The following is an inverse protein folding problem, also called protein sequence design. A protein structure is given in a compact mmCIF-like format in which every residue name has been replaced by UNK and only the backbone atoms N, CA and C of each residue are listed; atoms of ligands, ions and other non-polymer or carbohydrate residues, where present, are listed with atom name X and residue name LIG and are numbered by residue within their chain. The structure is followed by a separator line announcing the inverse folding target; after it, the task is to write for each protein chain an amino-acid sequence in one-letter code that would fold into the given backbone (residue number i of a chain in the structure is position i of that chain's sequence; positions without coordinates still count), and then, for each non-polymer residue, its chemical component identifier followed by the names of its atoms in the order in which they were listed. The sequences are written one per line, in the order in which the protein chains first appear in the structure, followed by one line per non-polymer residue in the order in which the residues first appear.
data_IF_123823659443
#
_entry.id   IF_123823659443
#
_cell.length_a   1.000
_cell.length_b   1.000
_cell.length_c   1.000
_cell.angle_alpha   90.00
_cell.angle_beta   90.00
_cell.angle_gamma   90.00
#
_symmetry.space_group_name_H-M   'P 1'
#
loop_
_entity.id
_entity.type
_entity.pdbx_description
1 polymer ?
#
# COMPACT_ATOMS: atom_id res chain seq x y z
N UNK A 1 -16.54 62.19 1.39
CA UNK A 1 -16.85 61.24 0.53
C UNK A 1 -16.42 59.99 1.21
N UNK A 2 -17.17 59.41 2.53
CA UNK A 2 -16.55 58.02 2.94
C UNK A 2 -17.81 57.07 2.02
N UNK A 3 -16.75 56.04 1.39
CA UNK A 3 -17.05 55.17 0.72
C UNK A 3 -15.99 53.77 1.57
N UNK A 4 -16.39 52.99 2.44
CA UNK A 4 -17.36 51.46 2.83
C UNK A 4 -16.46 50.36 2.31
N UNK A 5 -15.59 49.92 3.31
CA UNK A 5 -15.00 48.48 3.29
C UNK A 5 -15.80 48.09 4.52
N UNK A 6 -16.96 47.05 3.48
CA UNK A 6 -17.55 46.61 4.62
C UNK A 6 -18.00 44.72 3.71
N UNK A 7 -17.27 43.77 3.24
CA UNK A 7 -17.92 42.83 3.03
C UNK A 7 -16.72 41.55 3.13
N UNK A 8 -16.03 41.30 2.77
CA UNK A 8 -14.90 40.60 2.40
C UNK A 8 -14.43 39.51 3.62
N UNK A 9 -15.10 39.86 4.57
CA UNK A 9 -14.35 39.21 6.03
C UNK A 9 -15.16 37.53 6.30
N UNK A 10 -16.29 37.39 5.85
CA UNK A 10 -17.29 36.45 5.94
C UNK A 10 -17.06 35.49 5.50
N UNK A 11 -17.06 35.38 4.05
CA UNK A 11 -16.97 34.32 3.08
C UNK A 11 -15.65 33.53 3.52
N UNK A 12 -14.19 34.12 3.53
CA UNK A 12 -13.21 32.93 4.49
C UNK A 12 -13.39 32.00 4.89
N UNK A 13 -14.26 32.57 6.29
CA UNK A 13 -14.36 31.82 7.32
C UNK A 13 -15.23 30.47 7.57
N UNK A 14 -16.19 30.79 6.48
CA UNK A 14 -16.88 29.26 6.12
C UNK A 14 -15.98 28.56 5.35
N UNK A 15 -15.52 28.97 4.38
CA UNK A 15 -14.54 27.93 3.54
C UNK A 15 -13.55 26.77 4.55
N UNK A 16 -12.40 27.50 4.85
CA UNK A 16 -11.75 27.05 6.18
C UNK A 16 -12.34 26.23 7.22
N UNK A 17 -13.70 26.32 7.78
CA UNK A 17 -14.53 24.86 8.54
C UNK A 17 -14.71 24.27 7.27
N UNK A 18 -15.31 24.11 6.36
CA UNK A 18 -16.07 23.30 5.43
C UNK A 18 -14.75 22.67 5.16
N UNK A 19 -13.21 22.32 4.87
CA UNK A 19 -11.97 22.12 4.67
C UNK A 19 -11.47 21.33 5.46
N UNK A 20 -11.44 21.79 7.21
CA UNK A 20 -11.19 21.52 8.63
C UNK A 20 -12.20 20.10 8.69
N UNK A 21 -13.28 19.96 8.59
CA UNK A 21 -14.30 19.41 9.07
C UNK A 21 -14.40 18.06 7.94
N UNK A 22 -14.19 18.11 6.77
CA UNK A 22 -13.77 16.88 5.69
C UNK A 22 -12.53 16.19 6.04
N UNK A 23 -11.57 16.76 6.85
CA UNK A 23 -10.17 16.51 6.87
C UNK A 23 -10.46 15.59 8.36
N UNK A 24 -11.58 16.07 8.99
CA UNK A 24 -11.73 15.18 10.78
C UNK A 24 -12.48 14.35 10.08
N UNK A 25 -13.33 13.99 9.61
CA UNK A 25 -14.00 12.89 9.25
C UNK A 25 -13.59 11.80 8.20
N UNK A 26 -12.31 12.70 7.54
CA UNK A 26 -11.59 11.33 6.90
C UNK A 26 -10.71 10.83 7.61
N UNK A 27 -10.19 11.04 8.69
CA UNK A 27 -9.11 10.95 9.30
C UNK A 27 -9.90 10.37 10.82
N UNK A 28 -11.25 10.32 10.97
CA UNK A 28 -12.38 9.43 11.72
C UNK A 28 -12.41 7.83 11.23
N UNK A 29 -12.42 7.95 9.63
CA UNK A 29 -12.99 7.19 8.74
C UNK A 29 -11.55 5.82 8.82
N UNK A 30 -10.64 6.65 8.87
CA UNK A 30 -9.48 5.65 8.69
C UNK A 30 -8.47 5.32 10.06
N UNK A 31 -9.27 5.72 11.44
CA UNK A 31 -8.94 5.13 12.66
C UNK A 31 -9.78 4.02 12.93
N UNK A 32 -10.62 4.05 12.06
CA UNK A 32 -11.72 2.68 12.61
C UNK A 32 -11.56 1.27 12.14
N UNK A 33 -10.37 0.76 11.81
CA UNK A 33 -10.06 -0.53 11.63
C UNK A 33 -9.84 -1.25 12.42
N UNK A 34 -11.13 -1.95 12.72
CA UNK A 34 -11.39 -3.01 13.39
C UNK A 34 -10.78 -4.50 12.95
N UNK A 35 -9.68 -4.84 14.35
CA UNK A 35 -8.88 -5.67 14.04
C UNK A 35 -9.21 -7.06 14.01
N UNK A 36 -10.33 -7.08 14.64
CA UNK A 36 -11.02 -7.82 14.53
C UNK A 36 -11.90 -8.74 12.95
N UNK A 37 -11.97 -8.02 12.13
CA UNK A 37 -12.48 -8.50 10.71
C UNK A 37 -10.81 -8.87 9.81
N UNK A 38 -9.94 -8.83 10.02
CA UNK A 38 -8.82 -9.78 9.52
C UNK A 38 -7.98 -10.46 10.43
N UNK A 39 -7.30 -11.34 9.47
CA UNK A 39 -6.17 -11.74 10.09
C UNK A 39 -4.50 -11.49 9.89
N UNK A 40 -4.12 -11.06 10.40
CA UNK A 40 -2.59 -10.21 10.25
C UNK A 40 -1.38 -11.95 10.51
N UNK A 41 -0.71 -12.08 9.22
CA UNK A 41 0.42 -12.47 8.54
C UNK A 41 1.72 -11.80 8.97
N UNK A 42 2.27 -11.29 9.65
CA UNK A 42 3.26 -10.63 10.07
C UNK A 42 4.84 -11.33 9.66
N UNK A 43 5.61 -10.20 9.11
CA UNK A 43 6.92 -10.43 8.43
C UNK A 43 7.20 -11.80 7.75
N UNK A 44 6.00 -12.22 6.81
CA UNK A 44 6.16 -13.56 5.66
C UNK A 44 7.34 -12.91 5.17
N UNK A 45 8.35 -14.12 5.31
CA UNK A 45 9.66 -14.10 4.13
C UNK A 45 9.20 -14.21 2.60
N UNK A 46 9.48 -13.58 1.68
CA UNK A 46 9.19 -13.49 0.39
C UNK A 46 10.26 -13.80 -0.78
N UNK A 47 11.34 -12.94 -0.13
CA UNK A 47 12.63 -13.40 -0.90
C UNK A 47 13.81 -13.08 0.32
N UNK A 48 15.12 -13.46 -0.22
CA UNK A 48 16.54 -13.17 0.68
C UNK A 48 17.69 -12.84 -0.66
N UNK A 49 17.29 -11.61 -0.82
CA UNK A 49 18.26 -11.33 -2.26
C UNK A 49 19.83 -11.13 -1.70
N UNK A 50 20.87 -11.89 -1.89
CA UNK A 50 22.30 -11.62 -1.31
C UNK A 50 22.21 -11.40 0.98
N UNK A 51 21.10 -12.35 0.97
CA UNK A 51 21.09 -12.65 2.10
C UNK A 51 20.31 -11.33 2.54
N UNK A 52 19.80 -10.72 2.28
CA UNK A 52 19.02 -9.77 2.76
C UNK A 52 17.31 -9.89 2.98
N UNK A 53 16.86 -10.44 4.05
CA UNK A 53 15.18 -10.60 3.85
C UNK A 53 14.59 -10.26 3.41
N UNK A 54 13.55 -10.01 2.84
CA UNK A 54 12.51 -9.38 2.41
C UNK A 54 11.07 -9.86 2.80
N UNK A 55 10.34 -9.27 3.42
CA UNK A 55 9.04 -9.79 4.44
C UNK A 55 8.33 -8.94 4.20
N UNK A 56 6.76 -9.45 3.91
CA UNK A 56 5.98 -9.12 3.39
C UNK A 56 4.86 -8.94 4.91
N UNK A 57 3.58 -7.93 5.28
CA UNK A 57 2.63 -8.18 6.09
C UNK A 57 0.90 -8.90 5.18
N UNK A 58 0.51 -9.80 5.84
CA UNK A 58 -0.61 -10.32 4.65
C UNK A 58 -1.88 -9.94 5.27
N UNK A 59 -2.68 -9.17 5.49
CA UNK A 59 -3.65 -8.91 5.84
C UNK A 59 -5.37 -9.91 4.99
N UNK A 60 -5.91 -10.67 5.90
CA UNK A 60 -6.63 -11.64 5.24
C UNK A 60 -7.85 -11.14 6.05
N UNK A 61 -9.57 -10.57 4.87
CA UNK A 61 -10.38 -10.27 5.88
C UNK A 61 -11.00 -11.73 6.04
N UNK A 62 -11.77 -11.38 7.21
CA UNK A 62 -12.42 -12.45 8.62
C UNK A 62 -13.77 -12.64 7.81
N UNK A 63 -14.61 -12.36 6.95
CA UNK A 63 -16.25 -12.13 6.51
C UNK A 63 -16.50 -12.79 5.95
N UNK A 64 -15.90 -14.25 6.00
CA UNK A 64 -16.42 -15.75 5.38
C UNK A 64 -16.10 -15.92 4.32
N UNK A 65 -16.02 -15.43 3.04
CA UNK A 65 -15.98 -15.81 1.95
C UNK A 65 -14.42 -16.95 1.41
N UNK A 66 -14.88 -18.07 0.44
CA UNK A 66 -14.03 -18.78 0.44
C UNK A 66 -13.22 -18.23 -0.44
N UNK A 67 -12.73 -17.05 -1.39
CA UNK A 67 -11.66 -16.30 -1.62
C UNK A 67 -11.85 -14.86 -1.90
N UNK A 68 -10.60 -13.90 -1.56
CA UNK A 68 -10.57 -12.75 -2.09
C UNK A 68 -9.82 -12.23 -3.16
N UNK A 69 -10.49 -11.25 -3.43
CA UNK A 69 -9.15 -10.13 -4.44
C UNK A 69 -7.92 -9.79 -3.87
N UNK A 70 -7.09 -9.76 -4.47
CA UNK A 70 -5.35 -9.50 -3.91
C UNK A 70 -5.00 -7.92 -4.33
N UNK A 71 -4.36 -7.28 -3.88
CA UNK A 71 -3.93 -6.03 -3.58
C UNK A 71 -2.00 -6.06 -2.88
N UNK A 72 -1.54 -6.22 -4.07
CA UNK A 72 0.11 -5.79 -3.73
C UNK A 72 0.33 -4.79 -3.23
N UNK A 73 0.78 -4.33 -2.50
CA UNK A 73 0.95 -2.83 -1.69
C UNK A 73 2.69 -2.43 -1.80
N UNK A 74 3.03 -1.38 -2.33
CA UNK A 74 4.32 -1.20 -2.41
C UNK A 74 4.64 0.47 -1.34
N UNK A 75 5.09 0.62 -0.35
CA UNK A 75 5.40 1.88 0.16
C UNK A 75 6.52 2.95 -0.43
N UNK A 76 6.07 4.22 0.01
CA UNK A 76 7.11 5.25 -0.56
C UNK A 76 8.21 5.32 0.47
N UNK A 77 9.01 6.50 -0.11
CA UNK A 77 9.62 6.39 0.88
C UNK A 77 11.45 7.02 0.31
N UNK A 78 10.79 7.45 -1.48
CA UNK A 78 11.69 7.50 -2.54
C UNK A 78 13.15 6.71 -2.96
N UNK A 79 13.01 5.32 -2.86
CA UNK A 79 13.42 3.71 -2.71
C UNK A 79 14.71 4.12 -1.77
N UNK A 80 14.31 4.55 -1.08
CA UNK A 80 16.16 5.12 -0.02
C UNK A 80 15.30 5.15 1.45
N UNK A 81 14.40 5.20 2.12
CA UNK A 81 13.98 5.02 3.40
C UNK A 81 12.34 4.42 3.89
N UNK A 82 12.05 4.09 4.55
CA UNK A 82 11.21 3.53 5.39
C UNK A 82 10.72 2.03 5.37
N UNK A 83 9.54 1.39 5.52
CA UNK A 83 8.94 0.24 5.28
C UNK A 83 8.00 -0.23 5.42
N UNK A 84 7.25 -1.45 5.19
CA UNK A 84 5.82 -1.38 4.78
C UNK A 84 4.89 -0.80 6.55
N UNK A 85 5.50 -0.66 7.17
CA UNK A 85 4.47 -0.14 8.71
C UNK A 85 3.76 1.12 8.29
N UNK A 86 4.66 2.03 7.27
CA UNK A 86 3.41 3.50 7.40
C UNK A 86 2.39 3.14 6.12
N UNK A 87 1.89 1.92 5.78
CA UNK A 87 1.51 1.36 4.68
C UNK A 87 -0.03 0.60 5.81
N UNK A 88 0.32 0.53 7.19
CA UNK A 88 -0.44 -0.76 7.51
C UNK A 88 -1.71 -0.09 7.69
N UNK A 89 -2.10 1.18 8.29
CA UNK A 89 -3.74 1.87 7.94
C UNK A 89 -4.52 1.56 7.01
N UNK A 90 -3.60 1.60 5.29
CA UNK A 90 -4.41 1.95 4.80
C UNK A 90 -4.71 -0.01 4.17
N UNK A 91 -3.78 -0.97 4.50
CA UNK A 91 -3.82 -2.15 4.36
C UNK A 91 -4.81 -2.84 5.42
N UNK A 92 -5.33 -2.88 6.68
CA UNK A 92 -5.75 -2.55 7.53
C UNK A 92 -7.49 -2.17 6.80
N UNK A 93 -7.52 -0.74 6.56
CA UNK A 93 -8.85 -0.31 6.08
C UNK A 93 -9.06 -1.07 4.67
N UNK A 94 -8.29 -1.21 3.64
CA UNK A 94 -8.66 -2.03 2.49
C UNK A 94 -9.24 -3.32 2.77
N UNK A 95 -8.43 -4.40 3.81
CA UNK A 95 -8.73 -5.99 4.41
C UNK A 95 -10.00 -5.52 4.86
N UNK A 96 -10.30 -4.71 5.82
CA UNK A 96 -11.48 -4.54 6.99
C UNK A 96 -12.49 -4.20 5.73
N UNK A 97 -12.70 -2.79 5.25
CA UNK A 97 -13.72 -2.67 4.72
C UNK A 97 -14.03 -2.49 2.79
N UNK A 98 -12.91 -2.88 2.12
CA UNK A 98 -13.15 -3.52 0.83
C UNK A 98 -13.05 -4.79 0.43
N UNK A 99 -12.78 -5.70 1.71
CA UNK A 99 -12.90 -7.32 1.87
C UNK A 99 -11.44 -8.10 0.76
N UNK A 100 -10.36 -6.97 0.34
CA UNK A 100 -9.23 -7.66 0.20
C UNK A 100 -8.42 -8.25 0.77
N UNK A 101 -7.13 -9.63 0.28
CA UNK A 101 -6.77 -9.84 0.82
C UNK A 101 -5.22 -8.63 0.73
N UNK A 102 -4.27 -8.04 1.57
CA UNK A 102 -3.48 -7.23 1.63
C UNK A 102 -1.90 -7.71 1.49
N UNK A 103 -1.14 -7.37 1.21
CA UNK A 103 0.14 -7.75 0.62
C UNK A 103 1.02 -6.78 1.09
N UNK A 104 1.14 -6.43 1.88
CA UNK A 104 2.27 -4.92 2.66
C UNK A 104 3.56 -5.13 2.09
N UNK A 105 4.36 -5.05 1.24
CA UNK A 105 5.64 -5.76 0.71
C UNK A 105 6.85 -4.65 1.09
N UNK A 106 7.87 -5.07 2.06
CA UNK A 106 8.70 -4.27 2.15
C UNK A 106 10.19 -4.91 0.44
N UNK A 107 10.91 -4.25 0.38
CA UNK A 107 11.73 -4.08 -0.65
C UNK A 107 12.54 -3.57 -0.56
N UNK A 108 14.01 -3.84 -1.49
CA UNK A 108 15.04 -3.10 -1.07
C UNK A 108 15.59 -1.83 -1.27
N UNK A 109 16.10 -0.84 -0.31
CA UNK A 109 16.49 0.49 -0.67
C UNK A 109 18.48 0.44 -1.17
N UNK A 110 17.68 1.40 -1.76
CA UNK A 110 19.04 2.67 -2.44
C UNK A 110 20.15 2.53 -1.12
N UNK A 111 19.50 2.60 0.26
CA UNK A 111 20.21 2.76 1.67
C UNK A 111 20.95 1.46 1.71
N UNK A 112 20.77 0.07 1.12
CA UNK A 112 21.34 -1.26 2.00
C UNK A 112 22.32 -1.86 1.19
N UNK A 113 22.95 -2.78 1.77
CA UNK A 113 23.91 -3.08 1.59
C UNK A 113 25.18 -2.26 1.59
N UNK A 114 25.12 -0.85 1.97
CA UNK A 114 26.54 0.06 2.32
C UNK A 114 26.00 1.03 1.02
N UNK A 115 24.75 0.95 0.28
CA UNK A 115 24.08 1.52 -0.90
C UNK A 115 24.74 1.61 -1.98
N UNK A 116 24.91 0.01 -2.09
CA UNK A 116 25.30 -0.91 -2.86
C UNK A 116 24.15 -0.89 -4.36
N UNK A 117 22.71 -1.30 -3.90
CA UNK A 117 21.44 -1.56 -4.29
C UNK A 117 21.35 -0.34 -5.01
N UNK A 118 20.87 -0.88 -6.47
CA UNK A 118 20.33 -0.15 -7.75
C UNK A 118 19.31 -0.14 -7.99
N UNK A 119 18.32 0.59 -8.22
CA UNK A 119 17.05 1.01 -9.05
C UNK A 119 15.75 -0.11 -9.73
N UNK A 120 17.59 -1.12 -10.43
CA UNK A 120 16.44 -2.24 -11.12
C UNK A 120 16.63 -3.15 -10.32
N UNK A 121 17.24 -3.35 -9.44
CA UNK A 121 17.24 -4.57 -8.32
C UNK A 121 15.81 -4.43 -7.46
N UNK A 122 15.64 -2.82 -7.47
CA UNK A 122 14.30 -2.54 -6.54
C UNK A 122 13.39 -3.23 -7.29
N UNK A 123 13.22 -2.64 -8.66
CA UNK A 123 11.82 -2.93 -9.81
C UNK A 123 11.92 -4.24 -9.72
N UNK A 124 13.50 -5.00 -9.57
CA UNK A 124 12.97 -6.97 -10.13
C UNK A 124 12.54 -7.26 -8.34
N UNK A 125 12.45 -6.74 -7.30
CA UNK A 125 11.72 -7.41 -6.27
C UNK A 125 10.36 -7.01 -6.26
N UNK A 126 9.68 -5.62 -6.51
CA UNK A 126 8.69 -5.34 -7.06
C UNK A 126 7.79 -6.94 -7.97
N UNK A 127 8.72 -7.25 -8.75
CA UNK A 127 8.22 -8.28 -9.80
C UNK A 127 8.55 -9.36 -8.71
N UNK A 128 9.17 -9.42 -8.40
CA UNK A 128 9.28 -11.00 -7.47
C UNK A 128 8.42 -11.28 -6.71
N UNK A 129 7.74 -9.83 -5.65
CA UNK A 129 6.88 -9.85 -5.18
C UNK A 129 5.45 -10.51 -5.41
N UNK A 130 5.14 -9.89 -6.82
CA UNK A 130 4.10 -10.88 -7.26
C UNK A 130 3.91 -11.63 -7.69
N UNK A 131 4.72 -11.93 -8.49
CA UNK A 131 4.99 -13.75 -8.62
C UNK A 131 5.05 -14.53 -7.48
N UNK A 132 5.64 -14.33 -6.17
CA UNK A 132 5.33 -15.00 -4.77
C UNK A 132 3.70 -14.70 -4.90
N UNK A 133 3.46 -13.69 -4.81
CA UNK A 133 1.90 -13.70 -4.19
C UNK A 133 0.84 -14.27 -5.22
N UNK A 134 1.28 -14.40 -6.55
CA UNK A 134 0.77 -15.47 -7.54
C UNK A 134 0.90 -16.89 -7.33
N UNK A 135 1.79 -17.48 -6.34
CA UNK A 135 2.32 -18.52 -6.15
C UNK A 135 1.54 -19.26 -4.69
N UNK A 136 1.21 -18.28 -4.14
CA UNK A 136 1.46 -18.50 -2.51
C UNK A 136 0.56 -18.04 -1.82
N UNK A 137 -0.68 -17.05 -2.27
CA UNK A 137 -1.78 -16.25 -1.58
C UNK A 137 -2.82 -17.32 -1.59
N UNK A 138 -3.30 -18.44 -2.68
CA UNK A 138 -4.07 -19.47 -2.04
C UNK A 138 -4.30 -19.15 -0.57
N UNK A 139 -3.29 -19.76 -0.16
CA UNK A 139 -2.69 -19.75 1.30
C UNK A 139 -3.18 -19.07 2.16
N UNK A 140 -3.83 -18.21 2.37
CA UNK A 140 -4.28 -16.65 2.60
C UNK A 140 -5.89 -15.96 2.13
N UNK A 141 -6.20 -17.17 1.40
CA UNK A 141 -7.87 -16.89 0.78
C UNK A 141 -7.59 -16.04 -0.27
N UNK A 142 -6.33 -15.44 -0.69
CA UNK A 142 -6.42 -15.02 -1.94
C UNK A 142 -6.30 -15.70 -3.55
N UNK A 143 -6.99 -14.59 -4.46
CA UNK A 143 -7.58 -15.42 -5.49
C UNK A 143 -6.57 -14.58 -6.56
N UNK A 144 -5.52 -15.86 -6.96
CA UNK A 144 -4.46 -15.40 -7.56
C UNK A 144 -4.82 -14.88 -9.14
N UNK A 145 -5.98 -14.73 -9.54
CA UNK A 145 -6.29 -14.37 -11.04
C UNK A 145 -7.03 -12.68 -10.70
N UNK A 146 -6.85 -12.27 -9.50
CA UNK A 146 -7.61 -11.66 -9.37
C UNK A 146 -6.56 -10.46 -8.76
N UNK A 147 -5.44 -10.19 -9.10
CA UNK A 147 -4.24 -9.16 -8.30
C UNK A 147 -4.51 -7.80 -9.18
N UNK A 148 -4.34 -6.86 -7.67
CA UNK A 148 -3.92 -5.64 -8.50
C UNK A 148 -2.90 -5.19 -7.82
N UNK A 149 -1.98 -3.96 -8.14
CA UNK A 149 -0.81 -3.45 -7.70
C UNK A 149 -1.09 -2.15 -7.38
N UNK A 150 -0.85 -1.60 -5.78
CA UNK A 150 -0.89 -0.22 -5.57
C UNK A 150 0.10 0.46 -4.77
N UNK A 151 0.52 1.96 -4.70
CA UNK A 151 1.48 1.89 -3.59
C UNK A 151 1.44 3.84 -3.72
N UNK A 152 2.04 4.27 -2.75
CA UNK A 152 2.25 5.76 -2.75
C UNK A 152 4.08 6.23 -3.26
N UNK A 153 4.17 6.54 -4.14
CA UNK A 153 5.10 7.94 -4.49
C UNK A 153 5.87 7.16 -4.68
N UNK A 154 7.48 6.31 -3.96
CA UNK A 154 8.28 5.64 -5.02
C UNK A 154 7.49 4.16 -5.18
N UNK A 155 6.47 3.56 -4.24
CA UNK A 155 5.87 2.51 -4.62
C UNK A 155 4.97 2.68 -5.92
N UNK A 156 4.55 3.95 -5.70
CA UNK A 156 3.35 3.91 -7.41
C UNK A 156 3.97 3.70 -8.43
N UNK A 157 5.38 4.06 -8.41
CA UNK A 157 6.36 4.09 -9.52
C UNK A 157 6.92 2.50 -10.11
N UNK A 158 7.17 2.05 -8.42
CA UNK A 158 6.73 0.51 -8.33
C UNK A 158 5.38 -0.35 -9.45
N UNK A 159 4.28 0.23 -8.61
CA UNK A 159 3.16 -0.54 -9.12
C UNK A 159 3.31 0.32 -10.63
N UNK A 160 3.55 0.93 -11.36
CA UNK A 160 3.54 1.66 -12.83
C UNK A 160 4.70 0.94 -13.21
N UNK A 161 5.42 0.09 -12.68
CA UNK A 161 6.61 -0.82 -13.97
C UNK A 161 6.18 -1.93 -13.82
N UNK A 162 5.65 -2.73 -12.46
CA UNK A 162 4.51 -4.17 -12.74
C UNK A 162 3.75 -4.03 -13.75
N UNK A 163 3.01 -3.24 -13.92
CA UNK A 163 1.99 -3.01 -14.66
C UNK A 163 2.42 -2.86 -16.30
N UNK A 164 3.43 -2.03 -16.37
CA UNK A 164 3.69 -1.82 -17.85
C UNK A 164 4.58 -2.71 -18.29
N UNK A 165 4.80 -3.38 -17.73
CA UNK A 165 5.87 -4.24 -18.01
C UNK A 165 5.90 -5.95 -17.77
N UNK A 166 3.75 -5.80 -17.65
CA UNK A 166 3.43 -7.08 -17.28
C UNK A 166 3.86 -8.72 -18.53
N UNK A 167 4.62 -8.21 -19.51
CA UNK A 167 5.05 -9.56 -19.75
C UNK A 167 5.96 -10.42 -18.92
N UNK A 168 7.19 -9.72 -18.21
CA UNK A 168 7.43 -10.45 -17.22
C UNK A 168 6.78 -10.87 -15.86
N UNK A 169 5.47 -10.74 -15.85
CA UNK A 169 4.79 -11.37 -15.10
C UNK A 169 4.00 -12.85 -15.50
N UNK A 170 3.65 -13.00 -16.61
CA UNK A 170 3.26 -14.56 -17.48
C UNK A 170 5.04 -15.55 -17.42
N UNK A 171 4.61 -16.28 -16.39
CA UNK A 171 5.80 -17.14 -16.99
C UNK A 171 4.71 -18.40 -17.52
N UNK A 172 4.99 -19.01 -18.10
CA UNK A 172 4.80 -19.68 -19.17
C UNK A 172 4.59 -21.50 -18.86
#
# INVERSE_FOLDING_TARGET
MRRGFKQYKLLGFLSVCLLLGACAEHQESMANNDPSKYRLAKDVLWASPNGLDLTMDIYTPTTGAATYPVVVMFHGGGWLINDNSIMDQSAAYLATHANYVVCNVNYRLLSDHGNSVNLNEIVNDAFGAVLWVKDNIADYKGDRTRVAVTGDSAGAHLSAMVVNMGDRLSSD
#
